data_IF_152134582079
#
_entry.id   IF_152134582079
#
_cell.length_a   1.000
_cell.length_b   1.000
_cell.length_c   1.000
_cell.angle_alpha   90.00
_cell.angle_beta   90.00
_cell.angle_gamma   90.00
#
_symmetry.space_group_name_H-M   'P 1'
#
loop_
_entity.id
_entity.type
_entity.pdbx_description
1 polymer ?
#
# COMPACT_ATOMS: atom_id res chain seq x y z
N UNK A 1 12.77 -16.44 -2.30
CA UNK A 1 12.75 -15.51 -1.09
C UNK A 1 11.57 -15.79 -0.30
N UNK A 2 11.65 -15.44 0.12
CA UNK A 2 10.31 -15.66 1.35
C UNK A 2 9.59 -14.40 1.79
N UNK A 3 8.17 -14.99 2.31
CA UNK A 3 7.65 -13.45 2.34
C UNK A 3 7.85 -12.58 3.89
N UNK A 4 7.93 -11.18 4.12
CA UNK A 4 8.66 -10.46 4.83
C UNK A 4 7.97 -11.02 6.07
N UNK A 5 6.90 -11.63 6.74
CA UNK A 5 6.15 -12.28 7.45
C UNK A 5 6.42 -13.37 8.06
N UNK A 6 6.78 -14.65 7.25
CA UNK A 6 7.70 -15.57 7.68
C UNK A 6 9.44 -15.46 8.04
N UNK A 7 10.35 -14.67 8.09
CA UNK A 7 11.58 -14.20 9.19
C UNK A 7 11.07 -14.29 10.54
N UNK A 8 9.90 -13.53 10.78
CA UNK A 8 9.19 -13.12 12.03
C UNK A 8 9.00 -14.50 13.13
N UNK A 9 8.07 -14.72 12.19
CA UNK A 9 7.79 -16.58 12.46
C UNK A 9 8.68 -17.70 12.77
N UNK A 10 9.36 -17.64 12.06
CA UNK A 10 10.72 -18.46 12.28
C UNK A 10 11.50 -18.22 13.26
N UNK A 11 12.27 -16.79 13.42
CA UNK A 11 12.91 -16.00 14.40
C UNK A 11 12.34 -16.40 15.60
N UNK A 12 10.89 -16.15 15.83
CA UNK A 12 10.41 -16.50 17.49
C UNK A 12 10.24 -17.91 17.47
N UNK A 13 10.51 -18.96 16.54
CA UNK A 13 10.18 -20.11 17.26
C UNK A 13 11.89 -20.92 17.16
N UNK A 14 13.20 -19.69 16.96
CA UNK A 14 14.32 -20.08 17.01
C UNK A 14 15.24 -21.00 16.00
N UNK A 15 14.32 -21.06 15.01
CA UNK A 15 14.63 -21.62 13.38
C UNK A 15 15.31 -21.30 12.34
N UNK A 16 16.07 -19.96 12.96
CA UNK A 16 16.93 -18.75 12.09
C UNK A 16 18.03 -18.69 12.86
N UNK A 17 18.88 -18.74 12.05
CA UNK A 17 20.30 -17.74 12.66
C UNK A 17 20.14 -16.64 12.54
N UNK A 18 20.35 -16.31 13.99
CA UNK A 18 20.67 -14.34 13.92
C UNK A 18 21.86 -13.85 13.54
N UNK A 19 21.83 -13.28 12.09
CA UNK A 19 23.10 -12.57 11.58
C UNK A 19 23.76 -11.49 12.04
N UNK A 20 23.80 -11.22 12.90
CA UNK A 20 24.38 -9.85 13.61
C UNK A 20 25.47 -10.77 14.31
N UNK A 21 25.65 -12.28 14.30
CA UNK A 21 26.84 -13.14 15.22
C UNK A 21 27.91 -13.21 13.58
N UNK A 22 27.59 -12.76 12.50
CA UNK A 22 28.17 -12.93 11.76
C UNK A 22 29.66 -11.85 11.61
N UNK A 23 30.52 -11.47 11.51
CA UNK A 23 31.82 -10.58 11.54
C UNK A 23 31.26 -9.75 10.69
N UNK A 24 30.92 -10.18 9.24
CA UNK A 24 30.65 -8.90 8.16
C UNK A 24 29.23 -7.68 8.34
N UNK A 25 28.13 -8.38 9.30
CA UNK A 25 26.90 -8.03 9.71
C UNK A 25 26.85 -6.73 9.02
N UNK A 26 27.90 -5.79 9.84
CA UNK A 26 27.79 -4.51 9.52
C UNK A 26 27.71 -3.87 8.34
N UNK A 27 28.75 -4.61 7.84
CA UNK A 27 28.89 -3.85 6.07
C UNK A 27 27.73 -4.31 5.65
N UNK A 28 27.52 -5.73 5.29
CA UNK A 28 25.86 -5.96 4.83
C UNK A 28 24.88 -5.49 5.01
N UNK A 29 24.19 -4.99 6.41
CA UNK A 29 23.01 -4.60 6.94
C UNK A 29 23.28 -2.84 6.26
N UNK A 30 24.71 -2.14 6.51
CA UNK A 30 24.68 -0.97 6.03
C UNK A 30 24.63 -0.37 4.89
N UNK A 31 24.60 -1.47 3.97
CA UNK A 31 23.61 -1.16 2.43
C UNK A 31 22.48 -1.25 2.79
N UNK A 32 21.26 -1.02 3.19
CA UNK A 32 20.21 -1.02 3.38
C UNK A 32 19.76 0.24 4.14
N UNK A 33 18.96 1.40 3.86
CA UNK A 33 18.48 2.11 4.64
C UNK A 33 17.33 1.37 6.25
N UNK A 34 17.41 2.26 7.35
CA UNK A 34 16.70 0.85 8.72
C UNK A 34 15.69 0.68 8.38
N UNK A 35 14.70 1.76 7.01
CA UNK A 35 13.27 1.37 7.34
C UNK A 35 12.80 -0.03 6.50
N UNK A 36 14.07 -0.25 5.63
CA UNK A 36 13.63 -1.56 5.01
C UNK A 36 14.27 -2.64 6.27
N UNK A 37 15.05 -2.53 7.07
CA UNK A 37 15.10 -3.69 7.85
C UNK A 37 14.57 -4.04 8.85
N UNK A 38 13.49 -3.30 9.29
CA UNK A 38 12.31 -3.47 10.27
C UNK A 38 11.44 -4.97 10.47
N UNK A 39 11.24 -5.03 9.10
CA UNK A 39 10.96 -7.00 9.49
C UNK A 39 11.80 -7.64 9.40
N UNK A 40 13.15 -7.59 9.32
CA UNK A 40 14.00 -8.50 9.97
C UNK A 40 14.51 -8.65 11.11
N UNK A 41 14.21 -7.75 11.86
CA UNK A 41 14.57 -7.53 13.80
C UNK A 41 13.61 -8.27 14.40
N UNK A 42 14.21 -8.61 14.97
CA UNK A 42 13.01 -9.46 16.12
C UNK A 42 13.93 -9.53 17.39
N UNK A 43 13.41 -8.82 18.28
CA UNK A 43 14.27 -8.26 19.64
C UNK A 43 15.81 -7.70 19.18
N UNK A 44 16.64 -8.13 19.81
CA UNK A 44 18.37 -7.20 19.25
C UNK A 44 18.75 -8.37 18.56
N UNK A 45 17.88 -9.66 17.65
CA UNK A 45 18.52 -9.76 16.41
C UNK A 45 18.33 -9.99 15.45
N UNK A 46 18.65 -10.15 14.17
CA UNK A 46 18.85 -9.97 12.50
C UNK A 46 18.43 -11.08 12.07
N UNK A 47 17.16 -11.56 11.44
CA UNK A 47 17.08 -12.98 11.04
C UNK A 47 16.77 -13.03 9.09
N UNK A 48 16.78 -11.79 8.86
CA UNK A 48 17.11 -11.85 7.52
C UNK A 48 17.51 -10.84 6.87
N UNK A 49 17.33 -10.59 5.14
CA UNK A 49 18.00 -9.64 4.60
C UNK A 49 16.55 -9.28 3.35
N UNK A 50 16.34 -7.85 3.31
CA UNK A 50 15.89 -7.23 1.63
C UNK A 50 15.92 -7.93 1.32
N UNK A 51 15.10 -9.01 0.35
CA UNK A 51 15.77 -8.88 -1.61
C UNK A 51 15.37 -7.86 -2.22
N UNK A 52 13.72 -7.78 -1.99
CA UNK A 52 13.16 -6.54 -2.95
C UNK A 52 12.34 -5.70 -2.17
N UNK A 53 12.15 -4.61 -2.65
CA UNK A 53 11.22 -3.41 -1.76
C UNK A 53 9.82 -3.42 -3.03
N UNK A 54 8.98 -3.42 -2.27
CA UNK A 54 7.46 -3.15 -3.23
C UNK A 54 6.75 -2.00 -2.43
N UNK A 55 6.15 -1.53 -3.26
CA UNK A 55 5.48 -0.49 -2.52
C UNK A 55 4.19 -0.31 -3.22
N UNK A 56 3.01 0.98 -3.06
CA UNK A 56 2.05 1.04 -3.34
C UNK A 56 2.22 2.32 -4.43
N UNK A 57 2.00 2.58 -5.43
CA UNK A 57 1.83 3.79 -6.01
C UNK A 57 0.98 4.07 -6.93
N UNK A 58 0.46 5.04 -7.29
CA UNK A 58 -0.63 5.69 -7.60
C UNK A 58 -0.39 5.95 -10.08
N UNK A 59 -0.95 5.18 -10.26
CA UNK A 59 -0.63 5.07 -11.55
C UNK A 59 -1.54 5.70 -12.17
N UNK A 60 -1.50 6.50 -13.55
CA UNK A 60 -2.26 7.52 -14.08
C UNK A 60 -2.14 7.27 -15.96
N UNK A 61 -2.73 7.41 -16.62
CA UNK A 61 -3.11 7.90 -18.06
C UNK A 61 -3.01 9.00 -18.35
N UNK A 62 -2.01 9.38 -18.34
CA UNK A 62 -1.89 10.94 -18.46
C UNK A 62 -2.81 11.27 -20.31
N UNK A 63 -2.25 10.45 -21.24
CA UNK A 63 -2.35 10.39 -22.26
C UNK A 63 -3.90 10.93 -22.27
N UNK A 64 -4.75 9.80 -21.75
CA UNK A 64 -6.50 9.77 -21.28
C UNK A 64 -6.94 10.99 -20.56
N UNK A 65 -6.29 11.41 -19.32
CA UNK A 65 -6.29 12.67 -18.67
C UNK A 65 -6.39 14.01 -19.49
N UNK A 66 -5.45 14.21 -20.14
CA UNK A 66 -5.11 14.88 -21.22
C UNK A 66 -6.18 15.48 -21.85
N UNK A 67 -6.88 13.94 -22.65
CA UNK A 67 -7.50 14.24 -23.76
C UNK A 67 -9.59 15.19 -23.56
N UNK A 68 -9.19 14.49 -22.14
CA UNK A 68 -10.44 15.06 -21.19
C UNK A 68 -10.15 16.45 -20.31
N UNK A 69 -9.06 17.05 -20.69
CA UNK A 69 -8.79 18.16 -20.49
C UNK A 69 -8.35 18.20 -18.84
N UNK A 70 -8.45 17.14 -18.26
CA UNK A 70 -7.92 16.76 -16.80
C UNK A 70 -6.77 16.83 -16.39
N UNK A 71 -6.38 17.69 -15.30
CA UNK A 71 -4.62 17.67 -14.67
C UNK A 71 -4.67 16.37 -14.06
N UNK A 72 -3.58 15.89 -13.73
CA UNK A 72 -2.89 14.73 -12.97
C UNK A 72 -3.26 15.32 -10.87
N UNK A 73 -4.10 14.73 -10.59
CA UNK A 73 -4.41 15.27 -9.45
C UNK A 73 -2.94 14.81 -8.08
N UNK A 74 -3.16 16.37 -7.44
CA UNK A 74 -2.00 15.85 -6.48
C UNK A 74 -2.55 15.38 -5.03
N UNK A 75 -3.93 15.50 -5.22
CA UNK A 75 -4.57 15.07 -3.55
C UNK A 75 -5.36 14.34 -3.50
N UNK A 76 -6.22 13.33 -2.47
CA UNK A 76 -6.96 12.82 -2.83
C UNK A 76 -8.79 13.82 -2.85
N UNK A 77 -8.59 14.98 -2.66
CA UNK A 77 -10.05 15.95 -2.49
C UNK A 77 -9.36 16.30 -3.98
N UNK A 78 -8.39 16.57 -4.78
CA UNK A 78 -8.47 16.32 -6.31
C UNK A 78 -8.74 15.37 -7.40
N UNK A 79 -8.64 14.01 -6.60
CA UNK A 79 -9.13 12.91 -7.20
C UNK A 79 -10.68 12.86 -6.87
N UNK A 80 -11.36 13.04 -5.84
CA UNK A 80 -12.94 12.82 -5.71
C UNK A 80 -13.18 13.83 -6.55
N UNK A 81 -12.35 15.24 -6.42
CA UNK A 81 -13.35 16.49 -7.47
C UNK A 81 -13.50 15.99 -8.76
N UNK A 82 -12.87 15.32 -9.77
CA UNK A 82 -12.56 14.56 -10.62
C UNK A 82 -13.83 13.43 -11.23
N UNK A 83 -14.02 12.55 -10.11
CA UNK A 83 -14.58 11.34 -10.39
C UNK A 83 -15.82 11.88 -11.18
N UNK A 84 -16.88 13.04 -11.07
CA UNK A 84 -17.78 12.60 -11.64
C UNK A 84 -17.13 12.93 -13.30
N UNK A 85 -16.53 13.56 -13.62
CA UNK A 85 -16.43 13.75 -14.99
C UNK A 85 -15.67 12.85 -15.35
N UNK A 86 -14.99 11.83 -14.71
CA UNK A 86 -14.53 10.52 -15.40
C UNK A 86 -15.78 9.22 -15.76
N UNK A 87 -16.68 9.13 -14.40
CA UNK A 87 -18.02 8.63 -14.11
C UNK A 87 -18.79 8.94 -15.18
N UNK A 88 -18.91 9.82 -15.76
CA UNK A 88 -20.02 10.35 -16.75
C UNK A 88 -19.51 9.92 -18.36
N UNK A 89 -18.48 10.04 -18.22
CA UNK A 89 -17.58 9.34 -19.61
C UNK A 89 -17.31 7.48 -19.21
N UNK A 90 -18.20 6.68 -18.41
CA UNK A 90 -17.90 5.30 -17.90
C UNK A 90 -17.02 5.11 -17.61
N UNK A 91 -15.86 6.06 -17.38
CA UNK A 91 -14.50 5.77 -16.81
C UNK A 91 -14.46 6.01 -15.05
N UNK A 92 -13.46 4.97 -14.49
CA UNK A 92 -13.45 5.25 -13.02
C UNK A 92 -12.12 4.75 -12.56
N UNK A 93 -11.81 5.12 -11.35
CA UNK A 93 -10.47 4.93 -10.53
C UNK A 93 -10.43 3.88 -9.90
N UNK A 94 -9.55 2.52 -9.83
CA UNK A 94 -9.46 1.68 -9.15
C UNK A 94 -8.27 1.97 -7.55
N UNK A 95 -9.32 1.31 -6.80
CA UNK A 95 -8.66 1.55 -5.42
C UNK A 95 -8.30 0.19 -4.86
N UNK A 96 -7.37 -0.65 -4.72
CA UNK A 96 -7.07 -1.90 -4.31
C UNK A 96 -7.98 -2.48 -3.01
N UNK A 97 -8.81 -3.09 -3.19
CA UNK A 97 -9.80 -3.58 -1.78
C UNK A 97 -10.45 -5.13 -2.38
N UNK A 98 -9.56 -5.94 -3.57
CA UNK A 98 -9.85 -7.05 -3.82
C UNK A 98 -9.76 -8.17 -2.36
N UNK A 99 -10.99 -8.75 -2.18
CA UNK A 99 -11.08 -9.42 -0.66
C UNK A 99 -9.91 -10.35 -0.87
N UNK A 100 -9.00 -11.27 -2.14
CA UNK A 100 -8.52 -12.32 -1.97
C UNK A 100 -7.14 -11.73 -1.06
N UNK A 101 -6.80 -10.77 -0.66
CA UNK A 101 -5.24 -10.54 -0.17
C UNK A 101 -5.81 -9.78 1.52
N UNK A 102 -6.04 -10.32 2.18
CA UNK A 102 -6.24 -9.93 3.88
C UNK A 102 -5.05 -8.65 4.12
N UNK A 103 -3.66 -9.54 3.46
CA UNK A 103 -2.33 -8.39 3.87
C UNK A 103 -2.47 -7.34 2.65
N UNK A 104 -3.16 -7.39 1.66
CA UNK A 104 -3.00 -5.87 0.83
C UNK A 104 -4.11 -5.21 1.00
N UNK A 105 -5.06 -5.61 1.86
CA UNK A 105 -6.14 -4.52 2.52
C UNK A 105 -5.39 -3.50 3.28
N UNK A 106 -4.67 -4.19 4.42
CA UNK A 106 -3.59 -3.25 5.02
C UNK A 106 -3.07 -2.58 4.49
N UNK A 107 -2.24 -2.47 3.19
CA UNK A 107 -1.54 -1.87 2.17
C UNK A 107 -2.88 -0.91 1.17
N UNK A 108 -3.73 -1.09 1.38
CA UNK A 108 -4.84 -0.11 0.77
C UNK A 108 -5.37 0.69 1.44
N UNK A 109 -5.96 -0.11 2.66
CA UNK A 109 -6.87 0.51 4.04
C UNK A 109 -5.66 1.89 5.05
N UNK A 110 -4.10 0.98 4.97
CA UNK A 110 -3.96 2.19 6.42
C UNK A 110 -3.25 3.39 5.26
N UNK A 111 -2.66 4.07 4.92
CA UNK A 111 -2.29 4.67 3.67
C UNK A 111 -3.19 5.98 3.82
N UNK A 112 -4.55 5.59 3.53
CA UNK A 112 -5.76 6.80 4.18
C UNK A 112 -5.86 7.23 5.72
N UNK A 113 -5.67 5.78 6.71
CA UNK A 113 -6.00 6.66 8.15
C UNK A 113 -4.59 7.00 7.99
N UNK A 114 -3.25 7.07 7.91
CA UNK A 114 -2.06 7.58 8.11
C UNK A 114 -2.23 8.68 7.83
N UNK A 115 -2.99 9.22 6.50
CA UNK A 115 -3.10 10.88 5.78
C UNK A 115 -3.89 11.47 7.23
N UNK A 116 -5.09 10.47 7.48
CA UNK A 116 -5.69 11.74 8.56
C UNK A 116 -4.94 11.90 10.49
N UNK A 117 -3.90 11.65 9.83
CA UNK A 117 -3.16 11.17 11.41
C UNK A 117 -3.63 10.01 12.58
N UNK A 118 -3.91 9.44 11.57
CA UNK A 118 -4.74 7.87 12.60
C UNK A 118 -3.53 7.29 12.55
N UNK A 119 -3.87 6.06 13.49
CA UNK A 119 -2.87 4.81 13.37
C UNK A 119 -3.86 3.63 13.99
N UNK A 120 -2.93 2.05 14.10
CA UNK A 120 -3.45 1.21 14.39
C UNK A 120 -3.24 0.80 15.66
N UNK A 121 -1.51 1.48 15.99
CA UNK A 121 -1.10 0.75 17.12
C UNK A 121 -0.29 2.23 17.33
N UNK A 122 -0.50 2.80 19.02
CA UNK A 122 0.75 4.20 19.56
C UNK A 122 2.18 3.45 19.49
N UNK A 123 2.81 3.58 20.51
CA UNK A 123 4.29 3.55 20.91
C UNK A 123 4.36 2.03 20.85
N UNK A 124 3.57 1.39 21.78
CA UNK A 124 3.83 -0.35 21.57
C UNK A 124 2.65 -0.91 21.07
N UNK A 125 2.91 -2.51 20.49
CA UNK A 125 1.74 -3.00 20.17
C UNK A 125 0.77 -3.91 21.29
N UNK A 126 0.51 -3.22 22.17
CA UNK A 126 -0.56 -3.29 22.99
C UNK A 126 -1.08 -2.36 23.25
N UNK A 127 -0.40 -0.81 22.61
CA UNK A 127 -1.54 0.73 22.69
C UNK A 127 -1.82 0.67 21.60
N UNK A 128 -3.34 0.42 21.54
CA UNK A 128 -4.44 -0.05 20.38
C UNK A 128 -4.95 1.52 20.07
N UNK A 129 -4.96 1.94 18.55
CA UNK A 129 -5.11 3.10 18.36
C UNK A 129 -6.75 3.38 17.24
N UNK A 130 -7.56 1.76 16.64
CA UNK A 130 -8.01 1.34 16.00
C UNK A 130 -9.19 2.21 16.18
N UNK A 131 -9.43 3.14 17.61
CA UNK A 131 -10.82 3.31 17.73
C UNK A 131 -10.58 4.69 17.93
N UNK A 132 -9.61 5.68 18.03
CA UNK A 132 -9.48 6.50 18.08
C UNK A 132 -10.11 7.19 17.03
N UNK A 133 -10.21 8.85 17.21
CA UNK A 133 -11.35 9.68 15.94
C UNK A 133 -10.43 9.48 15.01
N UNK A 134 -9.06 9.75 14.99
CA UNK A 134 -8.44 9.80 13.31
C UNK A 134 -8.43 8.89 12.70
N UNK A 135 -8.66 7.18 13.42
CA UNK A 135 -8.66 6.01 12.55
C UNK A 135 -9.84 5.99 12.41
N UNK A 136 -11.01 6.54 13.03
CA UNK A 136 -11.88 6.25 12.78
C UNK A 136 -12.55 7.21 11.48
N UNK A 137 -11.94 8.46 11.52
CA UNK A 137 -11.88 9.00 10.40
C UNK A 137 -11.51 8.53 8.81
N UNK A 138 -10.26 8.18 9.32
CA UNK A 138 -9.44 7.61 7.72
C UNK A 138 -10.13 6.24 7.51
N UNK A 139 -10.86 5.84 8.23
CA UNK A 139 -11.58 4.47 7.70
C UNK A 139 -12.94 5.29 6.98
N UNK A 140 -13.83 5.98 7.36
CA UNK A 140 -14.86 6.53 7.02
C UNK A 140 -14.57 7.22 5.46
N UNK A 141 -13.51 7.79 5.77
CA UNK A 141 -12.99 8.56 4.47
C UNK A 141 -12.72 7.45 3.08
N UNK A 142 -12.18 6.50 3.89
CA UNK A 142 -11.79 5.01 2.71
C UNK A 142 -13.07 4.26 2.34
N UNK A 143 -14.17 4.04 3.75
CA UNK A 143 -15.22 3.56 2.71
C UNK A 143 -16.27 4.79 2.27
N UNK A 144 -16.36 5.72 2.02
CA UNK A 144 -16.78 6.75 1.41
C UNK A 144 -16.27 6.85 -0.11
N UNK A 145 -15.38 6.50 -0.74
CA UNK A 145 -14.41 6.08 -1.94
C UNK A 145 -15.92 5.28 -2.55
N UNK A 146 -16.25 4.18 -1.79
CA UNK A 146 -17.56 3.17 -2.46
C UNK A 146 -18.54 3.59 -2.26
N UNK A 147 -19.14 3.98 -1.33
CA UNK A 147 -20.49 3.94 -0.59
C UNK A 147 -21.01 5.51 -1.02
N UNK A 148 -20.19 6.15 -1.37
CA UNK A 148 -20.50 8.01 -1.73
C UNK A 148 -20.37 7.70 -2.85
N UNK A 149 -18.81 7.53 -3.70
CA UNK A 149 -18.12 8.54 -4.72
C UNK A 149 -18.11 6.79 -5.78
N UNK A 150 -18.85 5.90 -5.52
CA UNK A 150 -19.08 4.37 -6.51
C UNK A 150 -17.94 4.46 -6.96
N UNK A 151 -16.90 4.07 -6.21
CA UNK A 151 -15.45 3.16 -6.82
C UNK A 151 -16.11 1.90 -6.86
N UNK A 152 -15.34 0.98 -8.01
CA UNK A 152 -15.54 -0.24 -7.74
C UNK A 152 -15.20 -0.98 -7.11
N UNK A 153 -15.90 -1.88 -6.64
CA UNK A 153 -15.51 -2.64 -5.05
C UNK A 153 -14.55 -4.18 -5.28
N UNK A 154 -14.59 -4.76 -6.73
CA UNK A 154 -14.13 -5.74 -7.31
C UNK A 154 -13.98 -5.95 -8.62
N UNK A 155 -12.66 -5.29 -8.68
CA UNK A 155 -12.02 -5.08 -10.29
C UNK A 155 -10.79 -6.36 -10.17
N UNK A 156 -11.00 -7.37 -11.12
CA UNK A 156 -10.30 -8.39 -11.30
C UNK A 156 -9.57 -8.06 -12.45
N UNK A 157 -8.39 -8.14 -12.38
CA UNK A 157 -7.07 -7.57 -13.65
C UNK A 157 -7.20 -6.25 -13.71
N UNK A 158 -6.79 -5.56 -13.10
CA UNK A 158 -7.13 -4.10 -13.28
C UNK A 158 -5.85 -3.55 -14.72
N UNK A 159 -4.57 -4.50 -14.10
CA UNK A 159 -3.47 -3.82 -15.58
C UNK A 159 -4.54 -4.11 -16.95
N UNK A 160 -5.54 -4.99 -16.96
CA UNK A 160 -6.31 -5.04 -17.92
C UNK A 160 -7.01 -3.27 -18.71
N UNK A 161 -7.92 -3.18 -17.03
CA UNK A 161 -8.45 -2.58 -17.59
C UNK A 161 -7.84 -0.96 -17.38
N UNK A 162 -6.51 -0.82 -16.58
CA UNK A 162 -5.65 0.42 -17.22
C UNK A 162 -4.90 0.53 -18.53
N UNK A 163 -4.91 -0.36 -19.05
CA UNK A 163 -4.10 -0.55 -20.50
C UNK A 163 -5.40 -0.05 -21.60
N UNK A 164 -6.50 -0.59 -21.34
CA UNK A 164 -7.74 -0.79 -21.93
C UNK A 164 -8.29 1.22 -22.05
N UNK A 165 -7.76 1.70 -20.56
CA UNK A 165 -8.15 3.19 -20.43
C UNK A 165 -9.66 3.64 -19.42
N UNK A 166 -10.39 2.03 -19.52
CA UNK A 166 -11.67 2.56 -18.62
C UNK A 166 -11.51 2.67 -17.43
N UNK A 167 -10.00 2.30 -16.32
CA UNK A 167 -9.36 2.70 -15.23
C UNK A 167 -8.37 3.28 -15.62
N UNK A 168 -8.56 4.78 -16.02
CA UNK A 168 -7.04 5.26 -16.31
C UNK A 168 -6.37 5.86 -15.06
N UNK A 169 -6.89 6.09 -13.70
CA UNK A 169 -6.03 6.31 -12.51
C UNK A 169 -6.53 4.61 -11.45
N UNK A 170 -4.99 4.46 -11.01
CA UNK A 170 -4.97 2.84 -9.96
C UNK A 170 -3.84 2.92 -9.17
N UNK A 171 -4.61 2.60 -7.94
CA UNK A 171 -3.16 2.26 -7.21
C UNK A 171 -2.79 0.65 -7.65
N UNK A 172 -1.63 0.18 -7.49
CA UNK A 172 -1.17 -0.66 -7.84
C UNK A 172 0.31 -1.07 -7.23
N UNK A 173 1.20 -2.22 -6.98
CA UNK A 173 2.26 -1.99 -6.67
C UNK A 173 3.27 -1.97 -7.91
N UNK A 174 4.62 -1.33 -7.13
CA UNK A 174 5.07 -0.75 -7.96
C UNK A 174 5.84 -1.76 -8.98
N UNK A 175 6.46 -2.95 -9.05
CA UNK A 175 6.37 -3.95 -9.58
C UNK A 175 5.80 -4.87 -10.77
N UNK A 176 4.54 -3.65 -10.49
CA UNK A 176 3.45 -3.64 -11.89
C UNK A 176 3.53 -2.99 -12.48
N UNK A 177 4.75 -1.72 -12.78
CA UNK A 177 5.16 -1.01 -13.91
C UNK A 177 5.57 -1.96 -15.28
N UNK A 178 6.02 -2.61 -14.99
CA UNK A 178 6.11 -3.84 -16.59
C UNK A 178 4.75 -4.36 -16.75
N UNK A 179 3.86 -4.52 -16.34
CA UNK A 179 2.45 -4.71 -16.89
C UNK A 179 1.21 -3.97 -17.62
N UNK A 180 1.79 -2.73 -16.89
CA UNK A 180 0.99 -1.17 -17.75
C UNK A 180 1.08 -0.26 -18.50
#
# INVERSE_FOLDING_TARGET
GINYSIPFDLAIRGSLVDLSKFDNYKEVFGRYSDGLLVPSVVGDGLYSLPETMNFYVMFYRTDILSKLGLSVPNTMDELIAMLPDLQMRGLNVYYPTAAMLVMRNFHGTTPIIYQMDGALYGDTALDILVDSEATVEGFTELTELFTLYDLPVDVPNFYQHFRNGDLPIGIADFNSYNLI
#
